data_IF_971827031558
#
_entry.id   IF_971827031558
#
_cell.length_a   1.000
_cell.length_b   1.000
_cell.length_c   1.000
_cell.angle_alpha   90.00
_cell.angle_beta   90.00
_cell.angle_gamma   90.00
#
_symmetry.space_group_name_H-M   'P 1'
#
loop_
_entity.id
_entity.type
_entity.pdbx_description
1 polymer ?
#
# COMPACT_ATOMS: atom_id res chain seq x y z
N UNK A 1 -5.16 22.96 -13.99
CA UNK A 1 -5.17 22.30 -12.90
C UNK A 1 -4.07 20.78 -13.45
N UNK A 2 -2.98 20.65 -12.69
CA UNK A 2 -1.85 19.65 -13.18
C UNK A 2 -2.48 18.58 -12.91
N UNK A 3 -2.23 17.36 -13.73
CA UNK A 3 -2.71 15.87 -13.17
C UNK A 3 -1.44 15.39 -13.44
N UNK A 4 -0.99 14.25 -12.42
CA UNK A 4 0.38 14.58 -12.17
C UNK A 4 -0.20 12.40 -11.74
N UNK A 5 0.26 11.77 -12.82
CA UNK A 5 0.73 10.49 -11.97
C UNK A 5 1.97 9.84 -11.08
N UNK A 6 1.85 9.33 -10.17
CA UNK A 6 3.12 8.80 -9.32
C UNK A 6 3.22 7.09 -9.09
N UNK A 7 3.98 6.32 -9.40
CA UNK A 7 4.32 5.11 -9.34
C UNK A 7 5.16 4.70 -8.47
N UNK A 8 5.12 3.77 -7.55
CA UNK A 8 6.06 3.12 -6.05
C UNK A 8 6.31 1.94 -6.77
N UNK A 9 7.68 1.25 -6.43
CA UNK A 9 7.79 -0.06 -6.40
C UNK A 9 8.71 -0.65 -5.59
N UNK A 10 8.01 -1.45 -4.49
CA UNK A 10 9.16 -1.95 -3.38
C UNK A 10 9.96 -3.38 -3.84
N UNK A 11 11.15 -4.31 -4.45
CA UNK A 11 11.07 -5.58 -4.19
C UNK A 11 12.00 -6.04 -2.90
N UNK A 12 11.26 -6.62 -1.92
CA UNK A 12 11.81 -7.33 -0.77
C UNK A 12 12.28 -8.98 -1.25
N UNK A 13 13.90 -8.83 -1.33
CA UNK A 13 14.47 -10.53 -1.15
C UNK A 13 15.03 -10.47 -0.37
N UNK A 14 15.01 -11.90 0.13
CA UNK A 14 15.80 -13.05 1.15
C UNK A 14 16.95 -13.65 0.69
N UNK A 15 18.08 -13.40 1.22
CA UNK A 15 19.37 -14.49 1.05
C UNK A 15 18.40 -15.75 0.71
N UNK A 16 19.04 -16.52 0.31
CA UNK A 16 18.68 -18.02 0.07
C UNK A 16 19.38 -18.59 1.38
N UNK A 17 18.60 -19.57 2.10
CA UNK A 17 18.78 -20.50 3.26
C UNK A 17 18.68 -21.80 3.01
N UNK A 18 19.21 -22.66 3.41
CA UNK A 18 19.23 -24.00 3.45
C UNK A 18 18.53 -24.57 4.26
N UNK A 19 17.18 -25.30 4.00
CA UNK A 19 16.51 -25.98 5.29
C UNK A 19 17.07 -27.11 5.89
N UNK A 20 17.08 -27.75 6.71
CA UNK A 20 17.08 -29.06 7.21
C UNK A 20 16.98 -29.96 6.44
N UNK A 21 15.87 -30.00 5.60
CA UNK A 21 16.21 -31.15 4.70
C UNK A 21 17.09 -31.32 3.39
N UNK A 22 17.48 -29.98 3.27
CA UNK A 22 18.40 -29.39 1.94
C UNK A 22 17.86 -28.78 1.03
N UNK A 23 17.00 -28.66 1.18
CA UNK A 23 16.65 -27.39 0.62
C UNK A 23 16.64 -26.20 0.49
N UNK A 24 16.99 -25.19 -0.70
CA UNK A 24 17.16 -24.17 -0.53
C UNK A 24 15.74 -23.17 -0.55
N UNK A 25 15.76 -22.41 0.49
CA UNK A 25 14.36 -21.28 0.65
C UNK A 25 15.03 -19.92 0.26
N UNK A 26 14.36 -19.04 -0.35
CA UNK A 26 13.96 -17.99 -0.39
C UNK A 26 12.71 -17.15 -0.65
N UNK A 27 12.84 -16.04 -0.37
CA UNK A 27 11.11 -15.60 -0.45
C UNK A 27 11.82 -13.84 -1.29
N UNK A 28 10.57 -13.66 -1.95
CA UNK A 28 10.27 -12.29 -2.61
C UNK A 28 8.97 -11.60 -2.80
N UNK A 29 9.35 -10.86 -1.41
CA UNK A 29 7.89 -9.98 -2.12
C UNK A 29 8.12 -8.40 -2.75
N UNK A 30 7.25 -8.01 -3.22
CA UNK A 30 6.83 -6.95 -4.21
C UNK A 30 5.47 -6.00 -3.70
N UNK A 31 5.89 -5.13 -3.59
CA UNK A 31 4.22 -3.60 -3.61
C UNK A 31 4.66 -2.71 -4.80
N UNK A 32 3.73 -2.43 -5.65
CA UNK A 32 3.00 -1.62 -6.39
C UNK A 32 2.31 -0.77 -6.25
N UNK A 33 2.26 0.54 -6.33
CA UNK A 33 1.50 1.33 -5.95
C UNK A 33 1.30 2.57 -7.00
N UNK A 34 0.20 3.01 -7.88
CA UNK A 34 -0.01 3.90 -8.68
C UNK A 34 -0.49 4.91 -7.80
N UNK A 35 -0.60 6.18 -8.30
CA UNK A 35 -1.49 7.15 -7.47
C UNK A 35 -1.92 7.79 -8.91
N UNK A 36 -2.85 8.48 -9.36
CA UNK A 36 -3.50 9.82 -10.15
C UNK A 36 -3.85 10.98 -8.66
N UNK A 37 -3.05 11.94 -8.84
CA UNK A 37 -3.53 13.09 -8.37
C UNK A 37 -3.93 14.32 -9.56
N UNK A 38 -5.58 14.66 -9.28
CA UNK A 38 -5.97 15.74 -9.38
C UNK A 38 -6.78 16.70 -8.91
N UNK A 39 -5.98 17.67 -8.67
CA UNK A 39 -6.17 18.65 -7.63
C UNK A 39 -5.66 17.91 -6.42
N UNK A 40 -6.64 18.04 -5.06
CA UNK A 40 -6.73 17.42 -4.05
C UNK A 40 -7.60 15.96 -3.93
N UNK A 41 -8.16 15.42 -5.26
CA UNK A 41 -8.55 14.23 -5.33
C UNK A 41 -7.57 13.20 -5.53
N UNK A 42 -7.58 12.10 -5.21
CA UNK A 42 -6.46 10.93 -5.50
C UNK A 42 -7.23 9.73 -5.89
N UNK A 43 -7.01 8.95 -6.74
CA UNK A 43 -7.52 7.87 -7.19
C UNK A 43 -5.90 6.65 -7.53
N UNK A 44 -6.02 5.69 -7.77
CA UNK A 44 -5.09 4.80 -7.61
C UNK A 44 -5.06 3.12 -7.64
N UNK A 45 -4.08 2.12 -7.85
CA UNK A 45 -4.25 0.73 -7.66
C UNK A 45 -2.99 0.84 -6.61
N UNK A 46 -3.53 -0.37 -5.58
CA UNK A 46 -2.23 -0.68 -5.08
C UNK A 46 -2.30 -2.69 -4.74
N UNK A 47 -0.53 -2.61 -5.04
CA UNK A 47 -0.80 -4.42 -5.68
C UNK A 47 0.53 -4.63 -4.49
N UNK A 48 -0.17 -6.09 -3.92
CA UNK A 48 0.63 -6.30 -2.34
C UNK A 48 0.94 -7.66 -2.82
N UNK A 49 2.37 -8.20 -3.84
CA UNK A 49 2.40 -9.96 -3.76
C UNK A 49 3.50 -10.43 -3.14
N UNK A 50 2.60 -10.76 -1.62
CA UNK A 50 3.77 -11.22 -1.02
C UNK A 50 4.10 -12.96 -1.13
N UNK A 51 5.16 -13.28 -0.92
CA UNK A 51 6.07 -14.56 -1.48
C UNK A 51 5.33 -15.72 -1.25
N UNK A 52 4.65 -15.83 0.26
CA UNK A 52 3.92 -16.80 1.10
C UNK A 52 2.12 -16.42 1.37
N UNK A 53 1.56 -16.00 0.55
CA UNK A 53 0.38 -15.35 0.70
C UNK A 53 -0.13 -15.00 -0.67
N UNK A 54 -1.56 -15.39 -0.85
CA UNK A 54 -2.36 -14.96 -2.30
C UNK A 54 -1.63 -13.44 -2.04
N UNK A 55 -1.78 -13.12 -3.59
CA UNK A 55 -1.84 -11.46 -4.25
C UNK A 55 -3.19 -10.99 -4.10
N UNK A 56 -2.45 -10.02 -3.88
CA UNK A 56 -3.81 -8.63 -3.11
C UNK A 56 -2.95 -7.26 -3.70
N UNK A 57 -4.95 -7.24 -4.94
CA UNK A 57 -5.18 -6.11 -5.70
C UNK A 57 -6.48 -5.31 -5.25
N UNK A 58 -6.14 -4.18 -5.40
CA UNK A 58 -7.12 -3.05 -4.95
C UNK A 58 -6.83 -1.66 -6.06
N UNK A 59 -8.32 -0.77 -5.51
CA UNK A 59 -8.20 0.81 -5.76
C UNK A 59 -8.21 0.94 -4.32
N UNK A 60 -7.65 2.35 -4.78
CA UNK A 60 -7.37 3.70 -3.87
C UNK A 60 -8.20 5.17 -4.41
N UNK A 61 -9.43 5.35 -3.20
CA UNK A 61 -9.87 6.84 -3.79
C UNK A 61 -9.74 7.48 -2.42
N UNK A 62 -9.30 8.86 -2.73
CA UNK A 62 -9.17 9.48 -0.95
C UNK A 62 -9.13 10.87 -1.67
N UNK A 63 -8.21 11.73 -0.73
CA UNK A 63 -8.18 13.31 -0.70
C UNK A 63 -6.78 13.23 -0.44
N UNK A 64 -5.82 14.17 -1.01
CA UNK A 64 -4.78 13.98 -0.81
C UNK A 64 -4.32 15.50 0.57
N UNK A 65 -3.59 16.24 1.30
CA UNK A 65 -3.63 17.24 2.15
C UNK A 65 -2.17 17.26 2.53
N UNK A 66 -1.24 18.27 2.59
CA UNK A 66 0.20 18.11 3.45
C UNK A 66 1.25 17.00 2.97
N UNK A 67 1.37 16.37 1.68
CA UNK A 67 1.59 15.23 1.08
C UNK A 67 0.98 13.90 1.77
N UNK A 68 -0.20 13.88 3.11
CA UNK A 68 -1.08 13.10 3.63
C UNK A 68 -2.17 12.74 2.70
N UNK A 69 -2.21 11.65 2.22
CA UNK A 69 -3.16 10.91 0.98
C UNK A 69 -4.06 9.71 2.57
N UNK A 70 -5.38 10.22 2.55
CA UNK A 70 -6.36 9.64 3.07
C UNK A 70 -7.37 9.24 2.01
N UNK A 71 -7.35 7.70 1.72
CA UNK A 71 -7.87 7.02 1.28
C UNK A 71 -8.85 5.74 2.10
N UNK A 72 -9.67 5.94 1.04
CA UNK A 72 -10.19 3.93 1.04
C UNK A 72 -9.88 2.70 0.11
N UNK A 73 -9.31 2.36 0.21
CA UNK A 73 -8.47 0.94 -0.16
C UNK A 73 -9.89 -0.16 -0.74
N UNK A 74 -9.91 -0.46 -1.45
CA UNK A 74 -11.34 -1.15 -1.67
C UNK A 74 -10.79 -2.78 -2.81
N UNK A 75 -10.03 -3.65 -2.21
CA UNK A 75 -9.46 -4.86 -2.46
C UNK A 75 -10.27 -6.28 -2.52
N UNK A 76 -10.00 -7.55 -2.82
CA UNK A 76 -10.81 -8.87 -2.75
C UNK A 76 -9.75 -9.78 -2.10
N UNK A 77 -10.48 -10.43 -0.92
CA UNK A 77 -9.62 -10.56 -0.11
C UNK A 77 -9.67 -12.47 -0.69
N UNK A 78 -8.83 -12.96 0.01
CA UNK A 78 -8.53 -14.20 -0.67
C UNK A 78 -9.52 -15.96 -0.78
N UNK A 79 -10.74 -14.93 -0.02
CA UNK A 79 -11.46 -15.84 0.21
C UNK A 79 -13.28 -15.47 -1.03
N UNK A 80 -12.67 -14.40 -1.95
CA UNK A 80 -12.99 -13.45 -2.73
C UNK A 80 -14.56 -12.64 -2.32
N UNK A 81 -14.42 -12.55 -0.94
CA UNK A 81 -15.24 -11.20 -0.20
C UNK A 81 -14.21 -10.25 -0.75
N UNK A 82 -15.03 -9.05 -0.95
CA UNK A 82 -14.86 -7.50 -1.03
C UNK A 82 -14.59 -7.06 0.01
N UNK A 83 -13.61 -6.22 0.16
CA UNK A 83 -12.72 -5.43 1.83
C UNK A 83 -12.76 -4.29 1.41
N UNK A 84 -13.17 -3.21 2.47
CA UNK A 84 -12.92 -1.86 2.45
C UNK A 84 -12.28 -1.66 3.43
N UNK A 85 -10.85 -0.56 3.45
CA UNK A 85 -10.01 -0.02 4.25
C UNK A 85 -9.81 1.34 4.17
N UNK A 86 -9.91 2.03 5.39
CA UNK A 86 -8.81 2.99 5.60
C UNK A 86 -7.62 3.12 5.59
N UNK A 87 -6.60 3.84 4.40
CA UNK A 87 -4.99 3.71 4.02
C UNK A 87 -4.75 5.63 4.36
N UNK A 88 -3.82 5.03 5.07
CA UNK A 88 -2.54 6.67 5.10
C UNK A 88 -1.69 6.38 4.41
N UNK A 89 -1.57 7.34 3.11
CA UNK A 89 -0.16 7.36 2.77
C UNK A 89 0.67 8.49 2.67
N UNK A 90 1.66 9.11 2.92
CA UNK A 90 2.51 10.00 3.10
C UNK A 90 3.38 9.75 1.65
N UNK A 91 3.36 10.58 1.17
CA UNK A 91 4.18 11.41 0.20
C UNK A 91 5.58 12.03 0.59
N UNK A 92 6.87 11.52 0.34
CA UNK A 92 7.96 12.11 -0.02
C UNK A 92 8.86 12.51 -1.22
N UNK A 93 9.47 13.31 -1.42
CA UNK A 93 9.88 13.93 -2.60
C UNK A 93 10.04 12.56 -3.72
N UNK A 94 10.67 11.50 -2.93
CA UNK A 94 11.28 9.79 -3.68
C UNK A 94 10.61 8.93 -3.55
N UNK A 95 9.87 9.17 -2.31
CA UNK A 95 9.12 7.71 -1.75
C UNK A 95 7.52 7.84 -1.05
N UNK A 96 6.62 6.84 -0.91
CA UNK A 96 5.66 6.84 -0.57
C UNK A 96 6.23 5.99 0.79
N UNK A 97 5.13 6.20 1.98
CA UNK A 97 5.43 5.27 2.97
C UNK A 97 3.59 5.27 3.20
N UNK A 98 3.20 3.98 3.63
CA UNK A 98 1.74 3.24 4.22
C UNK A 98 1.64 3.60 5.47
N UNK A 99 0.87 4.40 6.08
CA UNK A 99 0.69 4.09 7.60
C UNK A 99 0.82 2.25 7.78
N UNK A 100 1.53 1.86 9.08
CA UNK A 100 1.47 0.75 9.87
C UNK A 100 0.80 1.01 11.30
N UNK A 101 0.36 0.09 11.52
CA UNK A 101 -0.14 -0.44 12.91
C UNK A 101 -1.51 0.50 13.44
N UNK A 102 -1.69 0.79 14.84
CA UNK A 102 -2.73 1.43 15.14
C UNK A 102 -3.86 0.07 15.03
N UNK A 103 -5.31 0.39 16.07
CA UNK A 103 -6.35 -0.22 16.22
C UNK A 103 -7.17 0.48 14.79
N UNK A 104 -8.35 -0.64 14.59
CA UNK A 104 -8.80 -0.45 13.22
C UNK A 104 -10.31 -0.61 13.75
N UNK A 105 -11.64 -0.44 13.64
CA UNK A 105 -13.09 -0.83 13.83
C UNK A 105 -13.82 -0.77 12.60
N UNK A 106 -14.62 -1.67 12.39
CA UNK A 106 -15.53 -1.37 11.05
C UNK A 106 -16.56 -0.47 11.21
N UNK A 107 -16.56 0.61 10.87
CA UNK A 107 -17.77 1.28 10.91
C UNK A 107 -18.42 1.97 8.90
N UNK A 108 -19.57 1.37 9.32
CA UNK A 108 -20.80 1.91 7.47
C UNK A 108 -19.79 1.06 6.71
N UNK A 109 -19.39 -0.33 7.23
CA UNK A 109 -18.37 -1.60 5.71
C UNK A 109 -17.46 -1.07 5.92
N UNK A 110 -16.62 0.22 6.25
CA UNK A 110 -15.35 0.12 6.55
C UNK A 110 -14.30 0.01 7.71
N UNK A 111 -13.09 -1.08 7.29
CA UNK A 111 -12.08 -0.71 8.47
C UNK A 111 -11.12 0.53 8.26
N UNK A 112 -11.60 1.61 9.81
CA UNK A 112 -11.33 2.78 9.83
C UNK A 112 -10.07 3.08 10.93
N UNK A 113 -9.24 3.43 10.98
CA UNK A 113 -8.50 3.48 12.30
C UNK A 113 -9.34 3.92 13.52
N UNK A 114 -8.88 3.72 14.48
CA UNK A 114 -9.27 4.22 16.03
C UNK A 114 -8.39 5.32 17.13
N UNK A 115 -7.37 5.38 16.43
CA UNK A 115 -6.08 6.55 17.23
C UNK A 115 -6.04 7.49 16.37
N UNK A 116 -6.17 8.80 16.99
CA UNK A 116 -5.45 10.13 16.35
C UNK A 116 -4.62 10.41 15.31
N UNK A 117 -4.99 10.84 14.19
CA UNK A 117 -3.45 11.40 13.21
C UNK A 117 -2.35 11.86 13.92
N UNK A 118 -2.37 11.83 14.98
CA UNK A 118 -0.99 13.18 15.29
C UNK A 118 0.46 12.09 15.90
N UNK A 119 -0.43 10.48 16.09
CA UNK A 119 0.47 8.94 16.13
C UNK A 119 0.42 8.38 15.22
N UNK A 120 0.43 8.74 13.90
CA UNK A 120 0.73 7.88 12.89
C UNK A 120 2.47 7.08 12.83
N UNK A 121 2.02 6.08 12.79
CA UNK A 121 4.02 5.44 12.32
C UNK A 121 3.81 5.12 10.96
N UNK A 122 5.19 5.16 10.22
CA UNK A 122 5.17 4.97 8.40
C UNK A 122 6.06 3.76 8.67
N UNK A 123 5.58 2.72 7.72
CA UNK A 123 6.29 1.54 7.48
C UNK A 123 7.39 1.75 6.85
N UNK A 124 8.19 1.04 5.82
CA UNK A 124 9.68 1.22 5.57
C UNK A 124 9.04 1.88 3.65
N UNK A 125 10.12 2.76 3.68
CA UNK A 125 9.50 3.34 2.12
C UNK A 125 9.70 2.78 1.01
N UNK A 126 8.63 3.33 -0.42
CA UNK A 126 8.31 2.44 -1.47
C UNK A 126 8.81 3.58 -1.97
N UNK A 127 10.19 3.24 -2.90
CA UNK A 127 10.78 4.40 -3.66
C UNK A 127 9.76 4.88 -4.90
N UNK A 128 9.70 5.99 -5.29
CA UNK A 128 9.75 6.76 -7.10
C UNK A 128 10.13 5.49 -8.02
N UNK A 129 9.03 5.36 -8.92
CA UNK A 129 9.78 5.11 -10.49
C UNK A 129 8.87 5.92 -11.12
N UNK A 130 9.54 5.29 -12.38
CA UNK A 130 8.54 5.79 -13.67
C UNK A 130 7.56 5.09 -13.89
N UNK A 131 6.14 5.83 -13.69
CA UNK A 131 5.14 4.62 -14.35
C UNK A 131 5.25 4.29 -15.92
N UNK A 132 5.39 2.99 -15.88
CA UNK A 132 5.73 2.63 -17.34
C UNK A 132 4.68 2.80 -18.69
N UNK A 133 4.92 3.45 -20.10
CA UNK A 133 4.14 3.58 -20.81
C UNK A 133 3.55 2.14 -21.11
#
# INVERSE_FOLDING_TARGET
>A
MSKHSLCYEKIIKSDPVRSENGQMISFMDSMFLQLDINGKNVKGTFEWMPSKSKYITGTLKGKIEENLIKAIYTYQTSEGLMQQEERYIKLEEDSAYFRVGGKMRLKDGVYVYTNDQDNMQFGAAIPLKYCGL
#
